data_IF_819356491916
#
_entry.id   IF_819356491916
#
_cell.length_a   1.000
_cell.length_b   1.000
_cell.length_c   1.000
_cell.angle_alpha   90.00
_cell.angle_beta   90.00
_cell.angle_gamma   90.00
#
_symmetry.space_group_name_H-M   'P 1'
#
loop_
_entity.id
_entity.type
_entity.pdbx_description
1 polymer ?
#
# COMPACT_ATOMS: atom_id res chain seq x y z
N UNK A 1 -6.84 -16.66 16.45
CA UNK A 1 -7.79 -15.58 15.53
C UNK A 1 -7.34 -15.46 13.93
N UNK A 2 -8.40 -15.70 12.97
CA UNK A 2 -8.58 -15.42 11.56
C UNK A 2 -9.52 -14.19 11.27
N UNK A 3 -9.06 -12.92 10.53
CA UNK A 3 -10.22 -12.32 10.26
C UNK A 3 -10.14 -12.23 8.33
N UNK A 4 -11.37 -12.23 8.09
CA UNK A 4 -11.98 -12.13 6.96
C UNK A 4 -11.77 -10.46 6.38
N UNK A 5 -11.49 -9.54 7.22
CA UNK A 5 -11.17 -8.16 6.59
C UNK A 5 -10.80 -7.68 8.16
N UNK A 6 -9.23 -6.95 7.87
CA UNK A 6 -8.98 -6.16 8.62
C UNK A 6 -8.39 -4.70 8.14
N UNK A 7 -8.74 -3.59 8.57
CA UNK A 7 -8.78 -2.42 8.70
C UNK A 7 -7.83 -1.76 9.62
N UNK A 8 -7.17 -0.75 9.21
CA UNK A 8 -6.43 -0.44 10.36
C UNK A 8 -5.65 1.23 10.08
N UNK A 9 -5.36 1.79 10.90
CA UNK A 9 -4.49 2.98 10.80
C UNK A 9 -3.83 3.63 12.14
N UNK A 10 -2.41 2.65 11.99
CA UNK A 10 -1.75 2.25 12.78
C UNK A 10 -0.80 3.70 13.16
N UNK A 11 -0.34 3.74 14.30
CA UNK A 11 0.34 5.46 14.26
C UNK A 11 1.77 5.26 13.41
N UNK A 12 1.52 6.08 12.92
CA UNK A 12 3.26 6.04 12.27
C UNK A 12 4.53 6.09 12.07
N UNK A 13 5.58 5.63 11.83
CA UNK A 13 6.68 4.94 12.05
C UNK A 13 7.02 5.00 13.71
N UNK A 14 6.34 4.48 14.40
CA UNK A 14 5.99 4.34 15.88
C UNK A 14 7.64 3.98 16.01
N UNK A 15 8.68 4.09 17.04
CA UNK A 15 10.25 3.81 18.05
C UNK A 15 9.13 2.90 19.40
N UNK A 16 10.35 2.45 19.45
CA UNK A 16 10.56 1.81 20.43
C UNK A 16 9.23 0.81 20.99
N UNK A 17 8.50 0.70 20.04
CA UNK A 17 7.36 -0.80 20.04
C UNK A 17 7.20 -1.60 20.61
N UNK A 18 8.93 -2.17 21.47
CA UNK A 18 9.39 -3.56 22.46
C UNK A 18 9.60 -4.83 21.02
N UNK A 19 10.67 -4.26 19.91
CA UNK A 19 11.35 -4.87 18.95
C UNK A 19 12.10 -5.71 19.40
N UNK A 20 12.70 -5.81 20.74
CA UNK A 20 13.89 -6.62 21.37
C UNK A 20 13.11 -7.85 21.99
N UNK A 21 11.84 -7.30 22.38
CA UNK A 21 10.63 -9.01 23.16
C UNK A 21 10.71 -9.45 21.88
N UNK A 22 10.70 -9.04 20.63
CA UNK A 22 9.75 -9.58 19.42
C UNK A 22 10.52 -10.19 18.46
N UNK A 23 11.88 -10.70 18.92
CA UNK A 23 12.93 -10.52 17.33
C UNK A 23 12.63 -11.93 17.04
N UNK A 24 12.58 -12.61 17.71
CA UNK A 24 12.10 -14.93 17.24
C UNK A 24 10.85 -14.21 16.91
N UNK A 25 9.96 -13.37 16.70
CA UNK A 25 7.85 -13.89 16.35
C UNK A 25 7.54 -14.87 15.55
N UNK A 26 7.06 -15.53 15.29
CA UNK A 26 6.21 -16.37 14.32
C UNK A 26 5.75 -15.56 13.00
N UNK A 27 5.53 -14.06 13.69
CA UNK A 27 4.51 -13.04 12.44
C UNK A 27 5.84 -12.88 11.70
N UNK A 28 7.08 -12.49 11.78
CA UNK A 28 7.85 -12.05 10.72
C UNK A 28 8.23 -12.79 9.91
N UNK A 29 7.51 -13.30 9.34
CA UNK A 29 7.43 -14.22 7.61
C UNK A 29 8.33 -13.80 6.56
N UNK A 30 8.30 -12.07 6.43
CA UNK A 30 9.11 -11.76 5.81
C UNK A 30 9.41 -11.11 5.93
N UNK A 31 10.22 -10.96 7.17
CA UNK A 31 11.74 -10.48 7.82
C UNK A 31 11.20 -9.84 9.04
N UNK A 32 12.17 -9.59 10.06
CA UNK A 32 12.14 -9.11 10.97
C UNK A 32 11.99 -7.49 10.87
N UNK A 33 11.08 -6.86 11.23
CA UNK A 33 10.95 -5.46 11.64
C UNK A 33 11.89 -4.79 12.50
N UNK A 34 12.40 -3.36 11.77
CA UNK A 34 13.30 -2.73 12.41
C UNK A 34 13.21 -1.75 13.84
N UNK A 35 13.34 -2.08 14.66
CA UNK A 35 13.06 -1.60 16.23
C UNK A 35 12.72 -0.41 16.14
N UNK A 36 13.47 0.88 15.14
CA UNK A 36 13.29 2.19 14.85
C UNK A 36 11.76 2.50 14.30
N UNK A 37 11.14 1.61 13.65
CA UNK A 37 9.69 2.11 12.98
C UNK A 37 9.16 0.41 12.91
N UNK A 38 7.62 0.78 13.63
CA UNK A 38 6.82 -0.39 13.54
C UNK A 38 6.02 -0.43 12.48
N UNK A 39 6.33 0.33 11.17
CA UNK A 39 5.03 -0.08 10.08
C UNK A 39 4.71 -1.32 9.61
N UNK A 40 6.11 -1.64 9.16
CA UNK A 40 6.06 -3.09 8.53
C UNK A 40 5.74 -4.33 10.24
N UNK A 41 5.91 -4.04 11.10
CA UNK A 41 5.71 -5.49 12.47
C UNK A 41 3.87 -5.29 12.29
N UNK A 42 3.27 -3.74 12.48
CA UNK A 42 1.95 -3.80 12.48
C UNK A 42 1.68 -4.25 11.12
N UNK A 43 2.02 -4.33 9.71
CA UNK A 43 1.52 -5.19 8.34
C UNK A 43 1.56 -6.81 8.94
N UNK A 44 3.21 -7.09 9.13
CA UNK A 44 3.19 -8.43 9.52
C UNK A 44 2.61 -9.00 10.50
N UNK A 45 2.10 -8.49 11.41
CA UNK A 45 1.13 -8.97 12.20
C UNK A 45 -0.66 -9.17 11.84
N UNK A 46 -0.92 -8.38 10.84
CA UNK A 46 -2.48 -8.14 10.37
C UNK A 46 -2.00 -9.65 9.06
N UNK A 47 -1.25 -9.65 8.22
CA UNK A 47 -1.25 -10.82 7.37
C UNK A 47 -1.19 -11.99 8.32
N UNK A 48 -0.53 -12.43 9.03
CA UNK A 48 -0.52 -13.39 9.92
C UNK A 48 -2.07 -13.64 10.58
N UNK A 49 -3.07 -12.32 11.08
CA UNK A 49 -4.38 -13.02 11.21
C UNK A 49 -5.21 -12.62 10.44
N UNK A 50 -4.77 -12.88 9.08
CA UNK A 50 -5.81 -12.60 7.66
C UNK A 50 -5.99 -14.12 7.86
N UNK A 51 -7.55 -14.24 7.42
CA UNK A 51 -7.81 -15.20 6.71
C UNK A 51 -7.66 -16.16 5.37
N UNK A 52 -7.26 -17.37 4.19
CA UNK A 52 -7.17 -17.67 3.71
C UNK A 52 -7.88 -16.90 2.40
N UNK A 53 -8.92 -15.89 2.66
CA UNK A 53 -9.32 -15.74 1.27
C UNK A 53 -9.49 -13.78 1.70
N UNK A 54 -8.75 -13.75 2.73
CA UNK A 54 -8.90 -12.10 3.80
C UNK A 54 -8.20 -10.79 2.71
N UNK A 55 -8.54 -9.73 3.50
CA UNK A 55 -7.93 -8.57 2.52
C UNK A 55 -7.56 -7.51 3.96
N UNK A 56 -6.46 -6.79 3.96
CA UNK A 56 -6.39 -5.98 4.71
C UNK A 56 -6.37 -4.41 3.94
N UNK A 57 -7.11 -3.43 4.52
CA UNK A 57 -6.94 -2.02 3.85
C UNK A 57 -6.30 -1.51 5.33
N UNK A 58 -4.80 -0.78 4.85
CA UNK A 58 -4.06 -0.54 6.38
C UNK A 58 -3.60 1.38 5.82
N UNK A 59 -3.66 1.71 6.58
CA UNK A 59 -2.73 3.76 5.82
C UNK A 59 -1.61 3.39 6.83
N UNK A 60 -0.36 3.64 5.99
CA UNK A 60 0.62 4.28 6.29
C UNK A 60 1.43 5.94 5.55
N UNK A 61 2.26 5.94 6.27
CA UNK A 61 2.83 7.09 5.60
C UNK A 61 4.03 6.76 4.27
N UNK A 62 3.75 7.68 3.83
CA UNK A 62 4.26 7.49 2.29
C UNK A 62 6.15 7.00 2.16
N UNK A 63 6.77 7.75 3.12
CA UNK A 63 7.81 6.87 3.15
C UNK A 63 8.23 5.43 3.53
N UNK A 64 7.09 4.63 4.11
CA UNK A 64 6.87 3.07 3.85
C UNK A 64 7.01 2.40 2.53
N UNK A 65 6.59 3.34 1.88
CA UNK A 65 6.63 3.07 0.06
C UNK A 65 7.93 3.04 -0.56
N UNK A 66 9.26 3.33 -0.27
CA UNK A 66 10.22 3.48 -0.74
C UNK A 66 11.62 3.83 0.50
N UNK A 67 11.22 2.94 1.35
CA UNK A 67 12.47 3.36 2.69
C UNK A 67 12.78 1.79 2.42
N UNK A 68 14.18 1.60 2.97
CA UNK A 68 15.80 0.30 2.45
C UNK A 68 15.70 0.73 4.04
N UNK A 69 15.02 1.48 4.73
CA UNK A 69 16.24 1.64 6.42
C UNK A 69 15.34 0.60 6.89
N UNK A 70 16.60 -0.37 7.86
CA UNK A 70 16.92 -1.09 8.69
C UNK A 70 16.13 -2.76 8.47
N UNK A 71 16.09 -2.55 7.05
CA UNK A 71 15.50 -3.94 6.12
C UNK A 71 13.85 -3.79 6.04
N UNK A 72 13.67 -2.44 5.94
CA UNK A 72 12.15 -2.58 5.39
C UNK A 72 12.14 -2.38 3.72
N UNK A 73 13.19 -2.80 3.05
CA UNK A 73 13.01 -2.78 1.67
C UNK A 73 12.77 -4.23 1.47
N UNK A 74 13.86 -4.77 2.20
CA UNK A 74 13.80 -6.57 1.87
C UNK A 74 12.37 -7.28 1.94
N UNK A 75 11.53 -6.84 3.76
CA UNK A 75 10.37 -7.03 3.96
C UNK A 75 9.48 -6.63 2.95
N UNK A 76 9.13 -5.63 2.38
CA UNK A 76 8.81 -4.91 1.46
C UNK A 76 8.81 -5.85 0.26
N UNK A 77 10.29 -6.22 -0.28
CA UNK A 77 10.20 -7.25 -1.25
C UNK A 77 9.24 -8.57 -1.12
N UNK A 78 9.75 -9.02 -0.09
CA UNK A 78 9.39 -10.77 -0.05
C UNK A 78 7.68 -10.52 0.47
N UNK A 79 6.97 -9.54 0.93
CA UNK A 79 5.57 -9.29 0.78
C UNK A 79 5.19 -9.36 -1.26
N UNK A 80 5.62 -8.71 -1.73
CA UNK A 80 5.04 -8.43 -2.95
C UNK A 80 5.76 -9.86 -3.74
N UNK A 81 6.79 -10.50 -3.48
CA UNK A 81 6.72 -11.51 -4.28
C UNK A 81 5.78 -13.45 -3.78
N UNK A 82 5.25 -13.08 -2.14
CA UNK A 82 4.58 -13.60 -1.84
C UNK A 82 3.00 -13.30 -3.15
N UNK A 83 2.79 -12.79 -3.66
CA UNK A 83 1.69 -11.99 -4.09
C UNK A 83 0.44 -11.50 -3.33
N UNK A 84 0.71 -10.87 -2.22
CA UNK A 84 0.17 -10.96 -1.44
C UNK A 84 -0.25 -8.87 -1.63
N UNK A 85 0.52 -8.19 -2.22
CA UNK A 85 0.08 -6.83 -2.44
C UNK A 85 -0.74 -6.76 -3.81
N UNK A 86 -2.06 -6.07 -3.62
CA UNK A 86 -3.33 -5.65 -4.37
C UNK A 86 -3.32 -4.57 -4.85
N UNK A 87 -3.13 -3.26 -4.42
CA UNK A 87 -3.27 -2.21 -4.66
C UNK A 87 -2.68 -1.18 -3.42
N UNK A 88 -2.25 -0.19 -4.21
CA UNK A 88 -1.37 0.91 -3.25
C UNK A 88 -2.10 2.08 -4.27
N UNK A 89 -3.01 3.06 -3.25
CA UNK A 89 -3.27 4.38 -3.19
C UNK A 89 -2.77 5.57 -2.97
N UNK A 90 -1.94 6.20 -3.70
CA UNK A 90 -1.10 7.84 -2.70
C UNK A 90 -2.10 8.90 -2.72
N UNK A 91 -2.15 9.14 -1.34
CA UNK A 91 -3.47 10.02 -1.00
C UNK A 91 -3.19 11.51 -1.12
N UNK A 92 -3.70 12.32 -1.65
CA UNK A 92 -3.32 14.14 -1.58
C UNK A 92 -2.98 14.59 -0.06
N UNK A 93 -2.29 15.52 0.38
CA UNK A 93 -1.61 15.62 1.40
C UNK A 93 -2.75 16.23 2.53
N UNK A 94 -3.03 16.90 3.90
CA UNK A 94 -3.96 17.54 4.13
C UNK A 94 -5.20 17.08 4.40
N UNK A 95 -5.23 15.49 4.66
CA UNK A 95 -6.22 14.77 4.82
C UNK A 95 -6.76 14.73 6.68
N UNK A 96 -5.42 14.56 7.46
CA UNK A 96 -5.75 14.83 8.98
C UNK A 96 -5.60 15.79 9.61
N UNK A 97 -6.41 16.12 10.72
CA UNK A 97 -6.34 17.40 11.43
C UNK A 97 -5.49 17.69 12.13
N UNK A 98 -4.27 16.59 12.68
CA UNK A 98 -3.38 16.74 13.20
C UNK A 98 -2.07 17.06 12.67
N UNK A 99 -1.87 16.58 11.15
CA UNK A 99 -1.17 16.34 11.07
C UNK A 99 -1.16 16.33 8.97
N UNK A 100 0.18 16.99 8.44
CA UNK A 100 -0.17 17.14 6.95
C UNK A 100 0.75 15.98 6.47
N UNK A 101 0.99 14.90 7.00
CA UNK A 101 1.75 13.66 6.34
C UNK A 101 1.20 13.10 5.16
N UNK A 102 2.14 13.50 3.98
CA UNK A 102 1.28 12.54 2.85
C UNK A 102 1.22 10.84 3.25
N UNK A 103 0.13 10.22 3.27
CA UNK A 103 -0.01 8.89 3.37
C UNK A 103 -0.27 7.86 2.39
N UNK A 104 -0.70 6.82 1.80
CA UNK A 104 -0.85 5.73 1.21
C UNK A 104 -1.56 5.03 1.97
N UNK A 105 -2.87 4.18 0.56
CA UNK A 105 -3.45 3.06 1.47
C UNK A 105 -2.43 1.95 0.71
N UNK A 106 -2.40 0.86 1.57
CA UNK A 106 -2.35 -0.41 0.90
C UNK A 106 -3.11 -1.07 1.14
N UNK A 107 -3.80 -2.01 0.49
CA UNK A 107 -4.33 -2.89 -0.08
C UNK A 107 -4.07 -4.75 -0.03
N UNK A 108 -3.83 -5.37 0.43
CA UNK A 108 -3.14 -6.61 0.58
C UNK A 108 -4.40 -7.65 0.50
N UNK A 109 -4.33 -8.79 -0.08
CA UNK A 109 -5.22 -9.86 -0.33
C UNK A 109 -4.55 -11.24 -0.21
N UNK A 110 -4.62 -12.36 0.50
CA UNK A 110 -4.56 -13.76 0.25
C UNK A 110 -4.66 -14.58 -1.01
N UNK A 111 -5.89 -14.28 -1.47
CA UNK A 111 -6.57 -14.40 -3.09
C UNK A 111 -7.02 -13.66 -3.83
N UNK A 112 -6.02 -13.06 -4.18
CA UNK A 112 -5.59 -12.20 -5.22
C UNK A 112 -7.18 -12.76 -6.76
N UNK A 113 -7.62 -11.87 -7.18
CA UNK A 113 -8.19 -12.31 -8.58
C UNK A 113 -7.21 -12.28 -9.68
N UNK A 114 -6.10 -10.81 -9.67
CA UNK A 114 -5.81 -10.55 -10.67
C UNK A 114 -3.76 -10.91 -10.01
N UNK A 115 -3.32 -12.09 -10.03
CA UNK A 115 -2.16 -12.64 -9.52
C UNK A 115 -0.93 -11.96 -10.28
N UNK A 116 -0.30 -12.00 -9.63
CA UNK A 116 1.63 -10.99 -10.26
C UNK A 116 1.07 -10.04 -10.95
N UNK A 117 0.02 -9.53 -10.29
CA UNK A 117 -0.15 -7.49 -10.57
C UNK A 117 -0.56 -7.02 -9.69
N UNK A 118 -0.24 -5.49 -9.51
CA UNK A 118 -0.72 -4.87 -8.47
C UNK A 118 -1.00 -3.61 -9.18
N UNK A 119 -2.08 -3.26 -8.55
CA UNK A 119 -2.57 -2.05 -8.79
C UNK A 119 -2.39 -0.61 -7.94
N UNK A 120 -1.54 0.60 -8.93
CA UNK A 120 -0.91 1.55 -8.49
C UNK A 120 -2.29 2.71 -8.49
N UNK A 121 -2.69 3.85 -8.10
CA UNK A 121 -3.43 4.86 -8.55
C UNK A 121 -3.01 5.92 -7.15
N UNK A 122 -2.60 6.94 -8.15
CA UNK A 122 -2.03 8.35 -7.67
C UNK A 122 -2.81 8.89 -7.83
N UNK A 123 -3.96 9.05 -6.40
CA UNK A 123 -4.77 9.95 -5.79
C UNK A 123 -4.40 11.54 -5.20
N UNK A 124 -3.34 11.80 -5.93
CA UNK A 124 -2.40 13.35 -5.13
C UNK A 124 -3.51 14.03 -5.53
N UNK A 125 -3.93 14.51 -6.59
CA UNK A 125 -4.93 15.07 -7.20
C UNK A 125 -5.80 15.74 -6.94
N UNK A 126 -6.66 14.30 -6.14
CA UNK A 126 -7.86 14.31 -6.04
C UNK A 126 -8.43 15.15 -4.87
N UNK A 127 -9.17 15.79 -4.39
CA UNK A 127 -9.79 16.56 -2.59
C UNK A 127 -9.93 17.83 -3.27
N UNK A 128 -10.46 17.90 -2.47
CA UNK A 128 -10.69 20.05 -2.20
C UNK A 128 -10.57 20.45 -1.16
N UNK A 129 -9.92 21.40 -1.48
CA UNK A 129 -9.39 22.29 -0.17
C UNK A 129 -11.18 22.39 0.67
N UNK A 130 -11.36 21.97 2.05
CA UNK A 130 -12.50 22.99 2.67
C UNK A 130 -11.96 23.85 4.00
N UNK A 131 -11.16 23.62 4.53
CA UNK A 131 -10.10 25.03 5.22
C UNK A 131 -8.80 25.11 4.46
N UNK A 132 -7.87 25.80 4.85
CA UNK A 132 -6.69 26.30 4.27
C UNK A 132 -5.57 25.03 4.98
N UNK A 133 -5.58 24.52 5.69
CA UNK A 133 -5.02 22.90 6.28
C UNK A 133 -6.10 21.89 5.96
N UNK A 134 -6.93 21.78 5.70
CA UNK A 134 -7.89 20.60 5.53
C UNK A 134 -8.58 20.55 4.02
N UNK A 135 -8.14 18.91 3.27
CA UNK A 135 -8.73 18.97 2.60
C UNK A 135 -9.80 17.46 2.33
N UNK A 136 -10.66 17.20 2.11
CA UNK A 136 -11.69 16.12 1.81
C UNK A 136 -11.67 15.62 0.49
N UNK A 137 -12.04 14.46 0.72
CA UNK A 137 -12.37 13.61 -0.59
C UNK A 137 -13.73 13.92 -1.21
N UNK A 138 -14.04 14.02 -2.10
CA UNK A 138 -15.54 14.23 -2.85
C UNK A 138 -16.08 12.62 -3.00
N UNK A 139 -17.67 12.51 -2.86
CA UNK A 139 -18.10 11.23 -2.87
C UNK A 139 -17.70 10.92 -4.64
N UNK A 140 -17.06 11.98 -5.38
CA UNK A 140 -17.10 11.38 -6.85
C UNK A 140 -15.30 11.00 -6.87
N UNK A 141 -14.55 11.49 -6.03
CA UNK A 141 -13.33 11.06 -5.93
C UNK A 141 -13.10 9.78 -5.22
N UNK A 142 -14.15 9.17 -4.10
CA UNK A 142 -13.61 8.07 -3.87
C UNK A 142 -14.44 7.13 -4.74
N UNK A 143 -15.51 7.41 -5.12
CA UNK A 143 -16.48 6.76 -6.21
C UNK A 143 -15.37 6.29 -7.70
N UNK A 144 -14.45 7.45 -8.24
CA UNK A 144 -13.08 7.13 -8.56
C UNK A 144 -12.44 6.26 -8.51
N UNK A 145 -12.00 5.96 -7.47
CA UNK A 145 -10.79 5.07 -6.69
C UNK A 145 -11.53 3.61 -6.47
N UNK A 146 -12.89 3.70 -6.38
CA UNK A 146 -13.21 2.63 -5.95
C UNK A 146 -13.72 1.89 -7.32
N UNK A 147 -14.46 2.56 -8.47
CA UNK A 147 -14.56 1.76 -9.80
C UNK A 147 -13.08 1.37 -10.63
N UNK A 148 -11.49 2.32 -9.85
CA UNK A 148 -10.73 1.63 -10.62
C UNK A 148 -10.51 0.57 -10.04
N UNK A 149 -10.87 0.36 -9.00
CA UNK A 149 -10.06 -0.74 -8.49
C UNK A 149 -11.24 -1.80 -8.79
N UNK A 150 -12.19 -1.67 -8.67
CA UNK A 150 -13.54 -3.05 -9.61
C UNK A 150 -13.31 -3.14 -10.84
N UNK A 151 -12.88 -2.42 -11.59
CA UNK A 151 -12.11 -2.64 -13.20
C UNK A 151 -10.98 -3.44 -13.54
N UNK A 152 -9.95 -3.08 -12.50
CA UNK A 152 -8.62 -4.24 -11.79
C UNK A 152 -8.67 -5.43 -11.68
N UNK A 153 -10.00 -5.74 -10.47
CA UNK A 153 -10.39 -6.84 -9.99
C UNK A 153 -11.29 -7.38 -11.07
N UNK A 154 -12.06 -6.73 -12.05
CA UNK A 154 -12.76 -7.88 -12.95
C UNK A 154 -11.93 -7.59 -14.26
N UNK A 155 -10.52 -7.42 -14.57
CA UNK A 155 -9.65 -7.39 -15.64
C UNK A 155 -9.98 -6.60 -16.77
N UNK A 156 -11.22 -5.71 -16.53
CA UNK A 156 -11.48 -4.71 -17.52
C UNK A 156 -10.88 -3.26 -17.36
N UNK A 157 -9.84 -2.87 -16.61
CA UNK A 157 -9.62 -1.80 -16.26
C UNK A 157 -8.30 -1.56 -17.49
N UNK A 158 -8.24 -0.09 -17.79
CA UNK A 158 -6.70 0.23 -18.78
C UNK A 158 -6.35 1.26 -17.99
N UNK A 159 -4.31 1.27 -18.18
CA UNK A 159 -4.07 2.29 -17.64
C UNK A 159 -4.45 4.02 -17.87
N UNK A 160 -4.76 4.71 -16.74
CA UNK A 160 -4.72 5.99 -16.95
C UNK A 160 -3.63 6.65 -17.05
N UNK A 161 -3.00 6.98 -17.78
CA UNK A 161 -1.60 8.20 -17.60
C UNK A 161 -1.89 9.19 -16.74
N UNK A 162 -0.57 9.43 -15.94
CA UNK A 162 -1.09 10.10 -14.66
C UNK A 162 -1.97 9.92 -13.54
N UNK A 163 -2.77 9.10 -12.95
CA UNK A 163 -3.67 8.68 -12.35
C UNK A 163 -3.70 6.80 -11.57
N UNK A 164 -3.52 5.89 -12.87
CA UNK A 164 -3.64 4.55 -12.31
C UNK A 164 -2.64 3.52 -13.47
N UNK A 165 -2.10 2.81 -13.08
CA UNK A 165 -1.14 1.25 -13.84
C UNK A 165 -1.49 0.31 -13.08
N UNK A 166 -1.49 -0.81 -13.82
CA UNK A 166 -1.42 -2.28 -13.56
C UNK A 166 0.01 -2.72 -13.77
N UNK A 167 0.10 -2.79 -12.75
CA UNK A 167 1.90 -3.50 -12.95
C UNK A 167 2.40 -4.99 -12.51
N UNK A 168 2.90 -5.48 -13.42
CA UNK A 168 3.28 -6.80 -12.97
C UNK A 168 4.64 -7.10 -11.70
N UNK A 169 4.54 -8.05 -11.09
CA UNK A 169 5.61 -8.25 -10.04
C UNK A 169 7.19 -8.23 -10.76
N UNK A 170 7.05 -8.61 -12.02
CA UNK A 170 8.29 -7.97 -12.44
C UNK A 170 8.77 -6.81 -12.90
N UNK A 171 7.79 -6.16 -13.20
CA UNK A 171 8.19 -4.99 -13.11
C UNK A 171 8.79 -3.91 -11.85
N UNK A 172 7.42 -4.18 -11.08
CA UNK A 172 8.15 -4.00 -10.00
C UNK A 172 9.53 -4.27 -9.38
N UNK A 173 9.81 -5.43 -9.39
CA UNK A 173 11.22 -5.96 -9.30
C UNK A 173 12.17 -4.77 -10.00
N UNK A 174 12.05 -4.60 -11.08
CA UNK A 174 13.29 -3.91 -11.99
C UNK A 174 12.84 -2.39 -11.45
N UNK A 175 12.58 -1.84 -10.77
CA UNK A 175 11.94 -0.89 -9.74
C UNK A 175 12.63 -0.98 -8.17
N UNK A 176 13.40 -1.86 -7.76
CA UNK A 176 14.03 -2.21 -6.63
C UNK A 176 12.75 -2.21 -5.35
N UNK A 177 11.64 -3.04 -6.44
CA UNK A 177 10.65 -2.96 -5.44
C UNK A 177 10.18 -1.61 -4.50
N UNK A 178 9.95 -0.39 -5.12
CA UNK A 178 9.37 0.68 -4.10
C UNK A 178 8.08 0.81 -5.01
N UNK A 179 6.83 1.12 -4.37
CA UNK A 179 5.47 1.55 -4.42
C UNK A 179 5.32 2.46 -4.78
N UNK A 180 6.10 3.48 -5.17
CA UNK A 180 5.02 4.95 -5.25
C UNK A 180 4.57 4.65 -6.54
N UNK A 181 2.71 5.33 -6.40
CA UNK A 181 2.05 5.03 -7.70
C UNK A 181 2.92 5.78 -8.61
N UNK A 182 3.26 7.09 -8.44
CA UNK A 182 3.27 8.02 -9.39
C UNK A 182 4.81 7.60 -10.67
N UNK A 183 5.54 7.25 -10.12
CA UNK A 183 6.62 6.30 -10.98
C UNK A 183 5.94 5.52 -11.84
N UNK A 184 4.55 4.66 -11.86
CA UNK A 184 4.10 3.33 -12.32
C UNK A 184 3.08 4.17 -13.46
N UNK A 185 1.95 4.93 -12.66
CA UNK A 185 0.72 5.78 -13.45
C UNK A 185 1.42 7.27 -14.18
N UNK A 186 2.94 7.78 -13.94
CA UNK A 186 3.86 8.74 -14.96
C UNK A 186 4.32 8.08 -16.08
N UNK A 187 4.65 6.84 -16.01
CA UNK A 187 5.59 5.77 -17.10
C UNK A 187 4.30 5.94 -18.04
N UNK A 188 4.52 6.20 -19.51
CA UNK A 188 4.01 5.09 -20.56
C UNK A 188 4.84 3.73 -20.37
N UNK A 189 3.89 2.77 -20.10
CA UNK A 189 4.11 1.29 -20.22
C UNK A 189 4.23 1.40 -21.94
N UNK A 190 5.66 1.63 -22.68
CA UNK A 190 5.57 0.89 -23.96
C UNK A 190 5.23 -0.38 -23.85
N UNK A 191 4.00 -1.24 -24.49
CA UNK A 191 3.30 -1.84 -24.80
C UNK A 191 4.62 -2.51 -25.69
N UNK A 192 5.49 -3.23 -25.38
CA UNK A 192 6.28 -4.50 -26.45
C UNK A 192 5.24 -5.19 -26.56
N UNK A 193 5.09 -4.87 -28.48
CA UNK A 193 4.38 -6.10 -29.16
C UNK A 193 5.18 -6.91 -29.40
#
# INVERSE_FOLDING_TARGET
LKADFIMANPPFNLSGWGADKLVDDVRWQYGTPPAGNANFAWLQHMIWHLAPNGRIGMVLANGSLSSQSGGEGEIRKNIINADLMDCIVAMPTQLFYTTQIPVSLWFLAKNKKQKGKTLFIDARKLGTMVTRKLRELTDEDIKKIADTYNAFVDGTLEDEKGFCAVVTTQDIAKQDYILTPGHYAGMAIACVV
#
